data_IF_444311101274
#
_entry.id   IF_444311101274
#
_cell.length_a   1.000
_cell.length_b   1.000
_cell.length_c   1.000
_cell.angle_alpha   90.00
_cell.angle_beta   90.00
_cell.angle_gamma   90.00
#
_symmetry.space_group_name_H-M   'P 1'
#
loop_
_entity.id
_entity.type
_entity.pdbx_description
1 polymer ?
#
# COMPACT_ATOMS: atom_id res chain seq x y z
N UNK A 1 -7.52 -6.84 29.02
CA UNK A 1 -6.88 -5.99 28.41
C UNK A 1 -5.94 -6.85 27.47
N UNK A 2 -6.49 -7.29 26.56
CA UNK A 2 -5.70 -8.66 26.07
C UNK A 2 -4.12 -7.93 25.65
N UNK A 3 -3.29 -9.22 25.54
CA UNK A 3 -1.94 -8.82 24.79
C UNK A 3 -1.44 -8.31 23.42
N UNK A 4 -2.54 -8.26 22.99
CA UNK A 4 -2.55 -8.52 21.93
C UNK A 4 -3.00 -6.23 21.52
N UNK A 5 -4.02 -6.07 22.22
CA UNK A 5 -4.34 -4.17 22.40
C UNK A 5 -3.29 -3.84 22.43
N UNK A 6 -2.07 -4.20 23.49
CA UNK A 6 -1.00 -3.60 24.19
C UNK A 6 0.36 -3.43 23.08
N UNK A 7 0.28 -4.68 22.42
CA UNK A 7 0.93 -4.27 20.77
C UNK A 7 1.02 -3.47 20.47
N UNK A 8 -0.27 -3.41 19.53
CA UNK A 8 -0.69 -2.41 18.78
C UNK A 8 -0.53 -1.16 19.58
N UNK A 9 -0.85 -0.93 20.18
CA UNK A 9 -0.85 0.73 20.53
C UNK A 9 0.97 0.87 21.00
N UNK A 10 1.29 0.04 21.53
CA UNK A 10 3.14 0.40 21.62
C UNK A 10 3.79 0.56 20.18
N UNK A 11 2.94 -0.07 19.43
CA UNK A 11 3.71 -0.26 17.49
C UNK A 11 3.06 1.21 17.03
N UNK A 12 1.92 1.52 17.53
CA UNK A 12 1.44 2.78 17.17
C UNK A 12 1.83 4.07 17.50
N UNK A 13 2.33 4.17 18.97
CA UNK A 13 2.84 4.95 19.16
C UNK A 13 4.66 5.06 18.59
N UNK A 14 4.83 4.14 18.67
CA UNK A 14 6.64 3.76 17.96
C UNK A 14 6.62 4.85 16.62
N UNK A 15 5.51 4.60 15.54
CA UNK A 15 5.32 4.69 14.15
C UNK A 15 5.16 6.24 14.44
N UNK A 16 4.19 6.70 15.56
CA UNK A 16 3.85 7.88 15.64
C UNK A 16 4.70 9.17 16.19
N UNK A 17 5.92 8.39 16.90
CA UNK A 17 6.84 9.13 17.37
C UNK A 17 8.06 9.56 16.83
N UNK A 18 8.28 7.93 15.81
CA UNK A 18 9.58 8.23 14.52
C UNK A 18 9.15 8.21 13.29
N UNK A 19 9.68 9.34 12.69
CA UNK A 19 9.20 9.54 10.86
C UNK A 19 9.53 8.77 10.57
N UNK A 20 11.12 8.06 10.34
CA UNK A 20 11.81 7.38 9.91
C UNK A 20 11.10 5.94 9.88
N UNK A 21 10.66 5.47 11.04
CA UNK A 21 9.98 4.75 10.92
C UNK A 21 8.52 4.58 10.37
N UNK A 22 7.77 5.75 10.41
CA UNK A 22 6.73 5.69 9.63
C UNK A 22 6.68 5.91 8.51
N UNK A 23 7.53 6.73 7.99
CA UNK A 23 8.12 6.44 6.59
C UNK A 23 8.68 5.22 5.87
N UNK A 24 9.26 4.49 6.79
CA UNK A 24 9.55 2.70 6.29
C UNK A 24 8.56 1.76 6.02
N UNK A 25 7.53 2.23 7.39
CA UNK A 25 6.21 1.34 6.89
C UNK A 25 5.59 1.55 5.89
N UNK A 26 5.00 3.00 5.65
CA UNK A 26 4.42 3.29 4.37
C UNK A 26 5.22 2.85 2.91
N UNK A 27 7.21 2.59 2.46
CA UNK A 27 7.23 2.40 1.77
C UNK A 27 7.23 1.06 1.83
N UNK A 28 7.16 0.31 2.65
CA UNK A 28 7.22 -1.11 2.74
C UNK A 28 5.67 -1.91 2.74
N UNK A 29 4.49 -0.97 2.75
CA UNK A 29 3.04 -1.01 2.40
C UNK A 29 3.58 -0.83 0.88
N UNK A 30 3.82 -0.34 -0.06
CA UNK A 30 4.26 0.35 -1.07
C UNK A 30 4.88 -1.18 -2.21
N UNK A 31 5.90 -1.24 -1.38
CA UNK A 31 6.84 -2.63 -1.73
C UNK A 31 5.57 -4.09 -1.81
N UNK A 32 4.89 -4.10 -0.49
CA UNK A 32 3.95 -5.42 -0.61
C UNK A 32 2.80 -5.21 -2.02
N UNK A 33 2.25 -4.19 -2.24
CA UNK A 33 1.49 -3.74 -3.07
C UNK A 33 1.69 -4.00 -4.62
N UNK A 34 3.67 -3.45 -4.67
CA UNK A 34 4.30 -3.50 -6.31
C UNK A 34 4.27 -5.39 -6.19
N UNK A 35 4.75 -6.07 -5.53
CA UNK A 35 5.17 -7.48 -5.38
C UNK A 35 2.96 -7.97 -5.90
N UNK A 36 2.32 -7.56 -4.63
CA UNK A 36 0.83 -8.05 -5.79
C UNK A 36 0.20 -8.15 -6.70
N UNK A 37 0.76 -6.72 -7.34
CA UNK A 37 0.48 -6.26 -8.55
C UNK A 37 1.56 -7.24 -10.06
N UNK A 38 3.06 -7.86 -9.22
CA UNK A 38 3.72 -8.63 -10.34
C UNK A 38 3.43 -9.51 -10.57
N UNK A 39 2.95 -10.34 -8.78
CA UNK A 39 2.21 -11.29 -8.96
C UNK A 39 0.67 -11.72 -9.46
N UNK A 40 0.35 -10.54 -10.43
CA UNK A 40 -0.77 -10.85 -10.43
C UNK A 40 -2.30 -11.13 -9.49
N UNK A 41 -1.78 -10.68 -8.28
CA UNK A 41 -3.07 -10.94 -7.35
C UNK A 41 -4.48 -10.28 -7.27
N UNK A 42 -5.26 -11.57 -7.61
CA UNK A 42 -7.02 -11.07 -7.78
C UNK A 42 -7.38 -9.94 -6.48
N UNK A 43 -6.95 -9.87 -5.96
CA UNK A 43 -7.37 -9.24 -4.36
C UNK A 43 -6.90 -7.27 -4.96
N UNK A 44 -6.14 -7.69 -5.79
CA UNK A 44 -5.68 -5.92 -5.85
C UNK A 44 -6.32 -5.35 -6.79
N UNK A 45 -6.86 -6.34 -7.97
CA UNK A 45 -7.51 -6.40 -8.96
C UNK A 45 -9.17 -6.02 -9.06
N UNK A 46 -9.87 -6.86 -8.54
CA UNK A 46 -10.73 -7.30 -8.36
C UNK A 46 -11.98 -6.46 -7.36
N UNK A 47 -11.18 -5.27 -6.63
CA UNK A 47 -11.82 -4.81 -5.53
C UNK A 47 -13.26 -3.83 -5.54
N UNK A 48 -14.06 -4.42 -4.92
CA UNK A 48 -15.50 -4.16 -4.35
C UNK A 48 -16.23 -3.45 -5.40
N UNK A 49 -17.26 -2.81 -5.56
CA UNK A 49 -18.47 -1.77 -5.69
C UNK A 49 -18.64 -0.76 -6.22
N UNK A 50 -17.29 -0.27 -6.10
CA UNK A 50 -16.98 1.59 -6.48
C UNK A 50 -17.27 1.59 -7.68
N UNK A 51 -17.24 3.29 -8.19
CA UNK A 51 -16.79 3.91 -9.20
C UNK A 51 -15.72 3.71 -9.67
N UNK A 52 -14.97 4.67 -8.97
CA UNK A 52 -13.07 4.35 -8.73
C UNK A 52 -13.08 3.02 -8.86
N UNK A 53 -13.09 2.09 -9.12
CA UNK A 53 -12.58 0.86 -8.57
C UNK A 53 -11.55 0.35 -9.88
N UNK A 54 -10.82 -0.53 -9.39
CA UNK A 54 -9.86 -1.04 -10.19
C UNK A 54 -10.54 -2.20 -10.88
N UNK A 55 -11.34 -2.91 -10.92
CA UNK A 55 -12.39 -3.93 -11.21
C UNK A 55 -12.81 -3.07 -12.35
N UNK A 56 -13.52 -1.72 -12.32
CA UNK A 56 -14.33 -1.18 -13.62
C UNK A 56 -13.03 -0.80 -14.67
N UNK A 57 -11.89 -0.35 -13.95
CA UNK A 57 -11.29 -0.15 -14.79
C UNK A 57 -10.89 -1.12 -15.94
N UNK A 58 -10.59 -2.32 -15.02
CA UNK A 58 -10.02 -3.87 -15.77
C UNK A 58 -10.50 -4.40 -16.59
N UNK A 59 -12.04 -4.43 -16.19
CA UNK A 59 -13.69 -4.67 -17.51
C UNK A 59 -13.03 -3.32 -18.57
N UNK A 60 -12.97 -2.26 -18.09
CA UNK A 60 -12.76 -1.43 -19.77
C UNK A 60 -11.70 -1.47 -20.31
N UNK A 61 -11.08 -1.00 -19.66
CA UNK A 61 -9.11 -1.21 -20.64
C UNK A 61 -8.59 -2.47 -20.21
N UNK A 62 -8.88 -3.38 -19.46
CA UNK A 62 -8.27 -4.70 -19.38
C UNK A 62 -7.33 -5.07 -18.39
N UNK A 63 -7.14 -6.48 -17.54
CA UNK A 63 -6.02 -6.42 -16.38
C UNK A 63 -4.98 -6.19 -16.73
N UNK A 64 -4.08 -6.19 -17.95
CA UNK A 64 -3.09 -5.21 -18.11
C UNK A 64 -2.66 -3.79 -17.95
N UNK A 65 -4.18 -3.24 -18.29
CA UNK A 65 -4.01 -1.31 -17.92
C UNK A 65 -4.21 -1.36 -16.18
N UNK A 66 -4.95 -2.02 -15.80
CA UNK A 66 -4.78 -1.67 -14.23
C UNK A 66 -3.99 -2.60 -13.43
N UNK A 67 -3.48 -3.29 -13.82
CA UNK A 67 -2.22 -3.87 -13.63
C UNK A 67 -1.04 -2.69 -13.34
N UNK A 68 -0.33 -1.98 -14.50
CA UNK A 68 -0.05 -1.00 -15.12
C UNK A 68 0.16 0.11 -14.16
N UNK A 69 -1.38 0.60 -13.86
CA UNK A 69 -1.93 1.88 -12.76
C UNK A 69 -1.44 1.73 -11.70
N UNK A 70 -2.27 -0.26 -11.18
CA UNK A 70 -1.54 -0.32 -9.65
C UNK A 70 -0.27 0.51 -9.11
N UNK A 71 0.84 -0.49 -10.09
CA UNK A 71 1.89 -0.79 -10.14
C UNK A 71 2.65 1.14 -10.30
N UNK A 72 2.11 2.24 -10.75
CA UNK A 72 2.63 3.16 -10.78
C UNK A 72 2.08 3.39 -9.46
N UNK A 73 0.82 3.23 -8.93
CA UNK A 73 0.33 3.67 -7.84
C UNK A 73 1.16 3.42 -6.55
N UNK A 74 1.57 2.05 -6.77
CA UNK A 74 2.42 1.35 -5.63
C UNK A 74 4.20 2.09 -5.29
N UNK A 75 4.53 2.26 -6.68
CA UNK A 75 5.79 3.01 -7.12
C UNK A 75 5.64 4.79 -6.00
N UNK A 76 4.54 5.18 -6.17
CA UNK A 76 4.36 6.64 -5.83
C UNK A 76 4.40 6.40 -4.75
N UNK A 77 3.78 5.30 -3.47
CA UNK A 77 3.67 5.14 -2.41
C UNK A 77 5.21 5.06 -1.96
N UNK A 78 5.77 3.79 -2.64
CA UNK A 78 7.34 3.72 -1.82
C UNK A 78 8.33 5.09 -1.99
N UNK A 79 7.75 5.90 -2.97
CA UNK A 79 8.45 6.90 -3.17
C UNK A 79 8.48 7.65 -1.83
N UNK A 80 7.04 8.40 -1.70
CA UNK A 80 6.35 9.07 -0.78
C UNK A 80 7.31 8.62 0.88
N UNK A 81 6.90 7.07 1.07
CA UNK A 81 7.25 6.31 2.19
C UNK A 81 8.83 6.50 2.17
N UNK A 82 9.76 6.58 1.36
CA UNK A 82 11.53 6.73 1.36
C UNK A 82 11.68 8.68 1.50
N UNK A 83 10.37 9.60 0.46
CA UNK A 83 10.80 10.88 1.31
C UNK A 83 10.60 11.13 2.19
N UNK A 84 9.88 10.48 3.03
CA UNK A 84 9.24 10.51 4.86
C UNK A 84 10.31 10.15 5.28
N UNK A 85 11.04 9.15 5.16
CA UNK A 85 11.70 8.19 5.90
C UNK A 85 13.19 8.83 5.62
N UNK A 86 13.74 9.74 4.71
CA UNK A 86 14.81 10.35 4.73
C UNK A 86 14.62 11.86 5.43
N UNK A 87 13.45 12.44 5.44
CA UNK A 87 13.38 13.45 5.79
C UNK A 87 13.35 13.66 7.47
N UNK A 88 13.13 12.97 7.70
CA UNK A 88 12.70 12.92 9.44
C UNK A 88 13.96 11.96 9.75
#
# INVERSE_FOLDING_TARGET
>A
MDDISVFFESLFESIRNDGTLAGSVIAGLGVLLLVAVIVDSDWVLEGGNGFFNIATISRMFGRTVARVLMGLLAMAIIFAGCLIAVAY
#
